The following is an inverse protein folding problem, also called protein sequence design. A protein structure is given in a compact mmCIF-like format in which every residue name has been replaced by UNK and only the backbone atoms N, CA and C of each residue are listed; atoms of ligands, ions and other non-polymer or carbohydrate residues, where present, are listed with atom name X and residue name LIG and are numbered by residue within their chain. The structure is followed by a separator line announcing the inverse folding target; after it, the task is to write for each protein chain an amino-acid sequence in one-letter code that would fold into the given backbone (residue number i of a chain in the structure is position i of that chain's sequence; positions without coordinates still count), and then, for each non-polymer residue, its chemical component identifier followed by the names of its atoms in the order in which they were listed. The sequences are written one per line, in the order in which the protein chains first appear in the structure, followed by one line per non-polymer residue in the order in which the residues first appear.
data_IF_865910052876
#
_entry.id   IF_865910052876
#
_cell.length_a   1.000
_cell.length_b   1.000
_cell.length_c   1.000
_cell.angle_alpha   90.00
_cell.angle_beta   90.00
_cell.angle_gamma   90.00
#
_symmetry.space_group_name_H-M   'P 1'
#
loop_
_entity.id
_entity.type
_entity.pdbx_description
1 polymer ?
#
# COMPACT_ATOMS: atom_id res chain seq x y z
N UNK A 1 7.29 -6.00 9.68
CA UNK A 1 6.79 -6.52 8.66
C UNK A 1 7.76 -7.61 8.20
N UNK A 2 7.64 -8.49 7.63
CA UNK A 2 8.37 -9.21 6.45
C UNK A 2 8.92 -8.95 5.11
N UNK A 3 9.39 -7.48 4.69
CA UNK A 3 9.63 -7.82 3.18
C UNK A 3 9.97 -8.64 2.68
N UNK A 4 9.88 -8.83 1.73
CA UNK A 4 9.95 -9.58 0.41
C UNK A 4 9.98 -8.89 -0.99
N UNK A 5 11.41 -9.43 -1.45
CA UNK A 5 11.99 -8.55 -2.40
C UNK A 5 11.52 -8.21 -3.69
N UNK A 6 10.76 -6.90 -4.15
CA UNK A 6 9.77 -6.91 -5.53
C UNK A 6 8.56 -6.83 -5.26
N UNK A 7 8.17 -7.38 -3.90
CA UNK A 7 6.78 -7.37 -3.76
C UNK A 7 6.30 -6.25 -4.38
N UNK A 8 6.21 -5.03 -4.47
CA UNK A 8 5.40 -3.95 -4.80
C UNK A 8 5.62 -3.78 -6.07
N UNK A 9 5.71 -4.10 -6.80
CA UNK A 9 6.19 -3.99 -8.84
C UNK A 9 5.61 -5.39 -9.02
N UNK A 10 5.60 -6.50 -8.65
CA UNK A 10 5.00 -7.91 -8.68
C UNK A 10 3.29 -8.40 -8.27
N UNK A 11 3.13 -8.13 -7.15
CA UNK A 11 2.11 -8.24 -6.17
C UNK A 11 0.90 -8.16 -6.99
N UNK A 12 0.25 -7.60 -8.03
CA UNK A 12 -0.97 -7.53 -8.58
C UNK A 12 -1.32 -7.55 -9.86
N UNK A 13 -2.04 -8.50 -10.38
CA UNK A 13 -1.89 -9.19 -11.75
C UNK A 13 -3.27 -9.10 -12.41
N UNK A 14 -3.73 -8.06 -13.08
CA UNK A 14 -4.77 -7.61 -13.46
C UNK A 14 -5.60 -9.25 -14.73
N UNK A 15 -4.80 -9.58 -15.40
CA UNK A 15 -5.11 -10.93 -15.77
C UNK A 15 -5.75 -11.87 -14.97
N UNK A 16 -5.04 -12.09 -13.89
CA UNK A 16 -5.43 -13.54 -12.51
C UNK A 16 -7.13 -12.50 -12.16
N UNK A 17 -7.07 -10.95 -11.92
CA UNK A 17 -8.09 -10.61 -11.66
C UNK A 17 -9.55 -10.83 -12.41
N UNK A 18 -9.30 -11.15 -13.84
CA UNK A 18 -10.26 -11.35 -15.09
C UNK A 18 -10.34 -12.92 -14.81
N UNK A 19 -9.88 -13.87 -14.34
CA UNK A 19 -9.92 -15.14 -14.55
C UNK A 19 -10.43 -15.70 -13.24
N UNK A 20 -10.15 -14.93 -12.22
CA UNK A 20 -10.98 -14.76 -10.78
C UNK A 20 -12.58 -14.69 -10.96
N UNK A 21 -12.83 -13.39 -11.59
CA UNK A 21 -14.06 -13.46 -12.38
C UNK A 21 -14.72 -14.10 -13.49
N UNK A 22 -14.04 -14.65 -13.85
CA UNK A 22 -14.85 -15.56 -14.85
C UNK A 22 -15.19 -17.06 -14.01
N UNK A 23 -14.53 -17.37 -13.18
CA UNK A 23 -14.40 -18.21 -12.19
C UNK A 23 -15.65 -18.36 -11.34
N UNK A 24 -16.04 -17.30 -10.75
CA UNK A 24 -17.00 -16.85 -9.85
C UNK A 24 -17.65 -16.76 -10.50
N UNK A 25 -17.89 -16.36 -11.38
CA UNK A 25 -19.20 -15.82 -12.54
C UNK A 25 -19.71 -17.61 -12.63
N UNK A 26 -19.23 -18.11 -13.54
CA UNK A 26 -19.82 -19.75 -13.71
C UNK A 26 -19.89 -20.48 -12.14
N UNK A 27 -19.26 -20.54 -11.44
CA UNK A 27 -19.44 -21.18 -9.94
C UNK A 27 -20.89 -20.61 -9.71
N UNK A 28 -20.75 -19.10 -9.09
CA UNK A 28 -22.25 -18.77 -8.71
C UNK A 28 -23.40 -19.04 -9.86
N UNK A 29 -23.17 -19.01 -11.19
CA UNK A 29 -24.02 -19.18 -11.80
C UNK A 29 -24.81 -20.41 -11.78
N UNK A 30 -23.67 -21.47 -11.35
CA UNK A 30 -24.29 -22.62 -11.70
C UNK A 30 -25.08 -23.26 -10.23
N UNK A 31 -25.04 -22.10 -9.13
CA UNK A 31 -25.74 -22.28 -8.15
C UNK A 31 -27.67 -21.17 -8.25
N UNK A 32 -27.90 -20.58 -9.48
CA UNK A 32 -28.62 -19.88 -9.49
C UNK A 32 -30.15 -20.49 -9.82
N UNK A 33 -30.06 -22.04 -10.64
CA UNK A 33 -31.07 -23.37 -10.04
C UNK A 33 -30.90 -23.40 -8.56
N UNK A 34 -31.75 -23.06 -7.67
CA UNK A 34 -31.40 -23.02 -6.17
C UNK A 34 -31.91 -24.95 -5.83
N UNK A 35 -31.82 -25.27 -7.16
CA UNK A 35 -32.48 -27.21 -6.86
C UNK A 35 -31.47 -27.92 -6.97
N UNK A 36 -30.26 -27.43 -7.60
CA UNK A 36 -29.20 -28.55 -7.86
C UNK A 36 -28.03 -28.21 -7.42
N UNK A 37 -27.59 -28.89 -6.23
CA UNK A 37 -25.98 -28.76 -5.03
C UNK A 37 -24.98 -29.30 -6.66
N UNK A 38 -25.08 -28.29 -7.39
CA UNK A 38 -23.93 -28.56 -7.92
C UNK A 38 -22.45 -28.44 -7.54
N UNK A 39 -21.64 -30.12 -7.18
CA UNK A 39 -20.14 -29.94 -6.36
C UNK A 39 -19.27 -29.02 -7.39
N UNK A 40 -19.55 -28.87 -8.52
CA UNK A 40 -18.30 -28.23 -9.61
C UNK A 40 -18.81 -26.89 -9.48
N UNK A 41 -19.89 -26.09 -9.38
CA UNK A 41 -19.71 -24.90 -8.53
C UNK A 41 -19.41 -24.61 -7.32
N UNK A 42 -18.99 -25.46 -6.41
CA UNK A 42 -18.34 -25.11 -5.33
C UNK A 42 -16.87 -25.42 -5.32
N UNK A 43 -16.47 -25.74 -6.38
CA UNK A 43 -14.92 -26.26 -6.62
C UNK A 43 -14.21 -24.61 -6.90
N UNK A 44 -15.63 -24.49 -8.60
CA UNK A 44 -14.72 -23.23 -9.56
C UNK A 44 -15.37 -21.44 -8.55
N UNK A 45 -16.25 -21.77 -7.81
CA UNK A 45 -16.37 -20.54 -6.62
C UNK A 45 -14.72 -20.88 -5.79
N UNK A 46 -14.41 -21.80 -5.18
CA UNK A 46 -13.22 -21.83 -4.45
C UNK A 46 -12.07 -21.12 -4.95
N UNK A 47 -12.11 -21.50 -6.31
CA UNK A 47 -10.89 -21.53 -6.80
C UNK A 47 -10.73 -19.52 -7.57
N UNK A 48 -12.33 -19.33 -7.64
CA UNK A 48 -12.25 -17.92 -7.60
C UNK A 48 -11.95 -16.76 -6.50
N UNK A 49 -12.15 -17.75 -5.08
CA UNK A 49 -12.14 -16.48 -3.94
C UNK A 49 -10.74 -16.97 -3.59
N UNK A 50 -10.21 -18.13 -4.06
CA UNK A 50 -8.37 -17.95 -3.53
C UNK A 50 -7.97 -17.13 -4.64
N UNK A 51 -8.30 -16.93 -5.38
CA UNK A 51 -7.19 -16.02 -6.36
C UNK A 51 -7.32 -14.56 -5.94
N UNK A 52 -8.68 -14.11 -5.26
CA UNK A 52 -8.90 -12.84 -4.69
C UNK A 52 -8.57 -12.83 -3.42
N UNK A 53 -8.63 -13.18 -2.38
CA UNK A 53 -7.95 -13.56 -0.92
C UNK A 53 -6.38 -13.32 -1.55
N UNK A 54 -5.89 -14.21 -2.42
CA UNK A 54 -3.96 -13.87 -2.44
C UNK A 54 -3.97 -12.54 -3.44
N UNK A 55 -4.85 -11.94 -4.08
CA UNK A 55 -4.67 -10.62 -4.29
C UNK A 55 -4.94 -9.21 -3.56
N UNK A 56 -6.09 -9.51 -2.63
CA UNK A 56 -6.58 -8.70 -1.78
C UNK A 56 -5.11 -8.62 -0.66
N UNK A 57 -4.53 -9.37 -0.03
CA UNK A 57 -3.46 -9.76 0.74
C UNK A 57 -2.19 -9.20 0.44
N UNK A 58 -2.14 -8.75 -1.06
CA UNK A 58 -1.04 -8.23 -1.94
C UNK A 58 -1.23 -6.73 -2.20
N UNK A 59 -2.59 -6.50 -2.43
CA UNK A 59 -2.59 -4.63 -2.04
C UNK A 59 -2.11 -4.26 -0.87
N UNK A 60 -3.14 -4.68 0.30
CA UNK A 60 -2.98 -4.43 1.85
C UNK A 60 -1.22 -3.80 1.85
N UNK A 61 -0.66 -5.32 1.65
CA UNK A 61 0.86 -4.91 2.29
C UNK A 61 1.37 -3.46 0.96
N UNK A 62 1.02 -3.29 -0.15
CA UNK A 62 1.36 -2.57 -1.25
C UNK A 62 0.97 -0.95 -0.62
N UNK A 63 0.24 -1.20 0.44
CA UNK A 63 -0.37 0.37 0.82
C UNK A 63 0.33 0.75 2.34
N UNK A 64 0.38 -0.12 2.59
CA UNK A 64 1.71 -0.13 3.95
C UNK A 64 2.80 0.18 3.16
N UNK A 65 3.78 -0.25 2.41
CA UNK A 65 4.89 -0.31 1.91
C UNK A 65 5.12 1.64 1.49
N UNK A 66 3.57 2.21 0.59
CA UNK A 66 3.89 3.46 0.40
C UNK A 66 3.63 4.04 1.52
N UNK A 67 3.01 4.12 2.63
CA UNK A 67 2.95 4.82 4.02
C UNK A 67 4.28 4.46 4.63
N UNK A 68 5.07 3.68 4.47
CA UNK A 68 6.47 3.96 5.33
C UNK A 68 7.37 4.17 4.93
N UNK A 69 7.18 4.84 3.47
CA UNK A 69 8.27 5.01 2.56
C UNK A 69 8.19 6.67 3.03
N UNK A 70 6.78 7.25 2.48
CA UNK A 70 6.53 8.06 2.74
C UNK A 70 6.80 8.96 4.24
N UNK A 71 6.60 8.33 5.52
CA UNK A 71 6.75 8.36 7.14
C UNK A 71 8.43 8.69 6.84
N UNK A 72 9.28 7.90 6.50
CA UNK A 72 10.61 8.14 6.14
C UNK A 72 11.35 9.56 5.35
N UNK A 73 10.25 9.72 4.24
CA UNK A 73 10.67 10.81 3.53
C UNK A 73 10.50 12.18 4.15
N UNK A 74 9.56 12.05 5.53
CA UNK A 74 8.92 13.41 6.26
C UNK A 74 9.98 13.45 7.15
N UNK A 75 10.32 12.44 7.93
CA UNK A 75 11.06 12.22 9.12
C UNK A 75 12.66 12.57 8.34
N UNK A 76 12.98 12.54 7.13
CA UNK A 76 14.36 13.04 6.72
C UNK A 76 14.11 12.93 5.18
N UNK A 77 13.92 14.65 4.86
CA UNK A 77 13.40 15.23 3.55
C UNK A 77 14.51 15.62 2.77
N UNK A 78 15.87 15.57 3.18
CA UNK A 78 16.68 15.45 2.22
C UNK A 78 17.76 13.87 2.22
N UNK A 79 16.93 12.84 2.48
CA UNK A 79 17.57 11.38 2.45
C UNK A 79 17.72 10.91 0.82
N UNK A 80 18.76 9.99 0.58
CA UNK A 80 18.82 9.59 -0.94
C UNK A 80 17.77 8.29 -0.73
N UNK A 81 17.67 7.70 -1.92
CA UNK A 81 16.90 6.67 -2.13
C UNK A 81 17.78 5.74 -1.44
N UNK A 82 19.40 5.63 -1.69
CA UNK A 82 20.17 4.84 -0.30
C UNK A 82 20.07 4.77 0.99
N UNK A 83 19.46 5.75 1.52
CA UNK A 83 19.21 6.16 2.68
C UNK A 83 18.52 5.41 2.74
N UNK A 84 17.33 5.46 2.22
CA UNK A 84 16.22 5.10 2.92
C UNK A 84 15.67 3.30 2.30
N UNK A 85 16.69 2.57 1.58
CA UNK A 85 17.20 1.37 1.40
C UNK A 85 17.65 0.98 2.47
N UNK A 86 18.53 1.82 2.92
CA UNK A 86 19.24 1.09 4.44
C UNK A 86 18.38 1.15 5.62
N UNK A 87 17.78 2.32 5.83
CA UNK A 87 16.87 2.20 7.07
C UNK A 87 15.48 1.56 6.88
N UNK A 88 14.84 1.34 5.67
CA UNK A 88 13.53 0.53 5.36
C UNK A 88 13.95 -1.22 5.12
N UNK A 89 15.00 -1.28 4.54
CA UNK A 89 15.42 -2.45 4.11
C UNK A 89 14.76 -2.60 3.01
N UNK A 90 14.15 -1.53 1.97
CA UNK A 90 12.82 -1.83 0.58
C UNK A 90 13.81 -1.57 -0.45
N UNK A 91 13.92 -2.76 -1.69
CA UNK A 91 15.05 -2.47 -2.89
C UNK A 91 14.63 -0.96 -3.32
N UNK A 92 15.46 -0.36 -3.68
CA UNK A 92 15.73 0.85 -4.72
C UNK A 92 14.69 0.55 -5.64
N UNK A 93 14.39 -0.56 -6.74
CA UNK A 93 13.31 -0.68 -7.41
C UNK A 93 12.12 -0.35 -7.09
N UNK A 94 11.58 -0.94 -6.08
CA UNK A 94 10.25 -0.67 -5.58
C UNK A 94 10.39 0.33 -4.61
N UNK A 95 11.05 1.24 -3.92
CA UNK A 95 11.21 2.41 -3.66
C UNK A 95 10.72 3.88 -4.95
N UNK A 96 11.70 3.22 -5.93
CA UNK A 96 11.35 4.08 -7.10
C UNK A 96 9.90 4.56 -7.68
N UNK A 97 9.18 2.76 -7.66
CA UNK A 97 7.76 2.69 -8.19
C UNK A 97 6.72 3.40 -7.37
N UNK A 98 7.25 3.22 -5.74
CA UNK A 98 6.19 3.82 -4.48
C UNK A 98 6.35 5.65 -4.77
N UNK A 99 7.41 5.95 -4.71
CA UNK A 99 8.22 7.44 -5.36
C UNK A 99 6.60 7.76 -6.60
N UNK A 100 7.61 6.81 -7.50
CA UNK A 100 6.34 7.63 -8.85
C UNK A 100 4.67 7.30 -8.85
N UNK A 101 4.31 6.52 -7.80
CA UNK A 101 2.89 5.84 -7.38
C UNK A 101 2.51 7.16 -6.26
N UNK A 102 3.17 7.93 -5.07
CA UNK A 102 2.71 8.70 -4.74
C UNK A 102 3.01 10.00 -5.43
N UNK A 103 3.35 10.25 -6.16
CA UNK A 103 3.85 11.52 -7.14
C UNK A 103 2.47 11.55 -8.24
N UNK A 104 2.07 10.64 -8.63
CA UNK A 104 1.22 10.24 -9.28
C UNK A 104 -0.24 10.26 -7.85
N UNK A 105 -0.13 9.87 -7.03
CA UNK A 105 -1.23 9.97 -5.90
C UNK A 105 -1.45 11.52 -5.41
N UNK A 106 -0.13 12.62 -5.87
CA UNK A 106 -0.44 13.85 -5.12
C UNK A 106 0.22 13.89 -3.85
N UNK A 107 0.14 12.90 -2.95
CA UNK A 107 0.93 12.75 -1.63
C UNK A 107 2.22 12.67 -1.34
N UNK A 108 2.98 12.77 -2.31
CA UNK A 108 4.27 13.12 -2.54
C UNK A 108 4.91 14.20 -3.77
N UNK A 109 5.52 15.46 -3.81
CA UNK A 109 5.59 15.89 -4.41
C UNK A 109 7.32 16.40 -4.11
N UNK A 110 7.99 15.58 -4.27
CA UNK A 110 9.62 15.79 -4.63
C UNK A 110 10.07 16.31 -5.73
N UNK A 111 11.04 17.31 -5.74
CA UNK A 111 12.10 17.83 -6.96
C UNK A 111 13.25 16.53 -6.81
N UNK A 112 13.62 16.60 -8.08
CA UNK A 112 15.01 15.73 -8.31
C UNK A 112 15.90 17.15 -8.24
N UNK A 113 16.73 16.79 -7.08
CA UNK A 113 18.07 17.93 -7.63
C UNK A 113 18.49 17.47 -8.60
N UNK A 114 19.00 18.73 -9.55
CA UNK A 114 19.63 19.06 -10.89
C UNK A 114 21.02 18.29 -11.09
N UNK A 115 21.71 18.01 -9.56
CA UNK A 115 23.43 18.36 -9.26
C UNK A 115 23.22 16.90 -8.78
N UNK A 116 22.68 16.07 -7.96
CA UNK A 116 22.85 15.10 -7.23
C UNK A 116 21.79 14.07 -7.48
N UNK A 117 21.16 13.76 -8.45
CA UNK A 117 19.96 13.18 -8.78
C UNK A 117 18.73 12.54 -7.28
N UNK A 118 19.49 13.24 -6.26
CA UNK A 118 18.41 13.06 -5.09
C UNK A 118 17.50 13.48 -5.09
N UNK A 119 16.71 13.19 -4.54
CA UNK A 119 14.74 13.51 -4.54
C UNK A 119 15.06 14.24 -2.82
N UNK A 120 15.08 15.91 -3.25
CA UNK A 120 14.24 16.54 -2.11
C UNK A 120 13.03 16.68 -2.22
N UNK A 121 12.47 16.14 -0.80
CA UNK A 121 11.28 16.24 -0.08
C UNK A 121 10.50 17.70 -0.23
N UNK A 122 9.72 18.65 -1.40
CA UNK A 122 8.75 19.43 -0.48
C UNK A 122 7.44 19.10 -0.08
N UNK A 123 7.33 19.86 1.48
CA UNK A 123 5.97 19.20 2.07
C UNK A 123 5.00 20.29 1.01
N UNK A 124 3.85 19.19 0.89
CA UNK A 124 2.91 19.86 -0.03
C UNK A 124 2.06 21.30 0.52
N UNK A 125 1.97 21.96 -0.88
CA UNK A 125 1.77 23.33 -0.38
C UNK A 125 0.46 23.34 0.42
N UNK A 126 0.45 24.22 1.41
CA UNK A 126 -1.23 24.11 1.99
C UNK A 126 -1.75 24.97 1.48
N UNK A 127 -3.13 24.17 1.06
CA UNK A 127 -4.09 24.96 0.55
C UNK A 127 -4.99 25.72 1.19
N UNK A 128 -4.68 27.08 1.41
CA UNK A 128 -5.69 27.73 2.36
C UNK A 128 -6.83 27.40 2.66
N UNK A 129 -7.56 25.87 2.65
CA UNK A 129 -9.28 26.03 2.92
C UNK A 129 -9.07 24.70 4.00
N UNK A 130 -8.80 24.89 5.06
CA UNK A 130 -8.76 24.16 6.27
C UNK A 130 -8.27 24.66 7.27
N UNK A 131 -8.70 25.75 7.96
CA UNK A 131 -7.91 26.09 9.70
C UNK A 131 -8.86 25.43 10.82
N UNK A 132 -8.19 24.53 10.87
CA UNK A 132 -8.49 23.47 12.25
C UNK A 132 -7.68 22.63 12.18
N UNK A 133 -6.58 21.91 12.69
CA UNK A 133 -5.68 21.56 13.87
C UNK A 133 -4.14 21.74 13.84
N UNK A 134 -3.52 23.08 14.08
CA UNK A 134 -2.41 22.82 14.23
C UNK A 134 -1.98 21.81 14.39
N UNK A 135 -0.19 21.10 13.96
CA UNK A 135 0.95 20.99 14.83
C UNK A 135 1.01 19.96 15.61
N UNK A 136 1.08 18.34 15.83
CA UNK A 136 2.04 17.97 16.10
C UNK A 136 2.43 16.89 15.61
N UNK A 137 3.86 16.70 14.75
CA UNK A 137 4.30 15.72 14.31
C UNK A 137 3.25 14.84 14.14
N UNK A 138 2.81 14.35 12.84
CA UNK A 138 1.71 13.26 12.96
C UNK A 138 2.96 12.07 13.24
N UNK A 139 2.47 11.38 14.29
CA UNK A 139 3.73 10.07 14.62
C UNK A 139 2.83 9.22 13.56
N UNK A 140 3.89 8.51 12.96
CA UNK A 140 3.57 7.18 12.13
C UNK A 140 3.98 6.12 12.58
N UNK A 141 2.78 5.14 12.28
CA UNK A 141 2.79 3.71 12.79
C UNK A 141 4.55 3.25 12.18
N UNK A 142 5.56 2.68 13.21
CA UNK A 142 6.66 1.81 12.72
C UNK A 142 6.53 0.69 11.56
N UNK A 143 5.40 0.16 12.23
CA UNK A 143 5.15 -1.31 11.77
C UNK A 143 4.42 -1.25 10.39
N UNK A 144 3.51 0.06 10.07
CA UNK A 144 3.05 0.07 9.06
C UNK A 144 2.41 1.37 8.01
N UNK A 145 3.36 2.57 8.75
CA UNK A 145 3.33 3.92 8.43
C UNK A 145 2.12 4.40 8.43
N UNK A 146 0.89 4.05 8.46
CA UNK A 146 -0.29 4.89 9.28
C UNK A 146 0.06 6.21 9.64
N UNK A 147 -0.53 7.50 9.67
CA UNK A 147 -0.84 8.48 11.06
C UNK A 147 -1.21 8.06 11.67
N UNK A 148 -0.92 8.49 13.33
CA UNK A 148 -1.36 7.65 14.33
C UNK A 148 -2.16 9.36 14.74
N UNK A 149 -3.73 9.67 14.92
CA UNK A 149 -4.54 10.72 14.66
C UNK A 149 -4.81 10.61 16.45
N UNK A 150 -4.12 10.11 17.30
CA UNK A 150 -4.64 10.12 18.80
C UNK A 150 -3.20 9.84 19.64
N UNK A 151 -2.18 10.69 20.26
CA UNK A 151 -1.53 10.30 20.92
C UNK A 151 -1.52 9.51 21.89
N UNK A 152 -2.49 8.48 22.68
CA UNK A 152 -3.20 8.24 23.54
C UNK A 152 -3.13 6.65 23.17
N UNK A 153 -3.16 6.57 22.28
CA UNK A 153 -3.25 5.39 21.25
C UNK A 153 -2.14 4.06 21.88
N UNK A 154 -2.74 3.14 22.27
CA UNK A 154 -1.53 2.02 22.54
C UNK A 154 -1.42 1.08 21.20
N UNK A 155 -2.60 1.11 20.40
CA UNK A 155 -2.24 0.02 19.45
C UNK A 155 -3.03 1.16 18.15
N UNK A 156 -2.15 0.89 16.86
CA UNK A 156 -2.19 1.59 15.44
C UNK A 156 -4.17 0.95 15.05
N UNK A 157 -4.73 1.91 14.78
CA UNK A 157 -5.68 1.50 13.94
C UNK A 157 -6.00 0.90 12.94
N UNK A 158 -4.36 0.67 12.04
CA UNK A 158 -4.23 0.34 10.76
C UNK A 158 -3.97 -1.33 10.76
N UNK A 159 -3.08 -1.39 11.57
CA UNK A 159 -2.27 -2.42 11.68
C UNK A 159 -2.25 -3.39 12.67
N UNK A 160 -3.23 -2.84 14.36
CA UNK A 160 -3.59 -3.81 15.20
C UNK A 160 -1.72 -3.69 16.25
N UNK A 161 -0.96 -3.18 15.99
CA UNK A 161 0.64 -3.28 16.43
C UNK A 161 0.54 -1.69 17.69
N UNK A 162 0.92 -2.93 18.64
CA UNK A 162 1.62 -1.61 19.73
C UNK A 162 2.72 -0.15 19.34
N UNK A 163 1.85 0.61 19.68
CA UNK A 163 2.86 2.10 19.21
C UNK A 163 3.45 2.44 20.37
#
# INVERSE_FOLDING_TARGET
MKYKKNQYSESFSICTLIIAGAFLYWGISSFIPWDEWSWWGFISTAIGISILTGQILAITNRSKLRNVVLAEFQENPEASIEDVQKSTGISRRDIQSIILDLKASGRFRGKFSSQTGQIKYMAPPTNQDTKESAEEKAKYCQNCGTPITKDSAQFCAYCGAKI
#
